data_IF_380602181149
#
_entry.id   IF_380602181149
#
_cell.length_a   1.000
_cell.length_b   1.000
_cell.length_c   1.000
_cell.angle_alpha   90.00
_cell.angle_beta   90.00
_cell.angle_gamma   90.00
#
_symmetry.space_group_name_H-M   'P 1'
#
loop_
_entity.id
_entity.type
_entity.pdbx_description
1 polymer ?
#
# COMPACT_ATOMS: atom_id res chain seq x y z
N UNK A 1 26.90 -55.80 -15.95
CA UNK A 1 27.11 -54.42 -16.24
C UNK A 1 26.50 -53.33 -17.27
N UNK A 2 26.57 -53.77 -18.53
CA UNK A 2 25.65 -52.76 -19.19
C UNK A 2 24.91 -52.14 -19.51
N UNK A 3 23.64 -52.38 -18.54
CA UNK A 3 22.03 -52.02 -18.23
C UNK A 3 21.98 -50.96 -16.95
N UNK A 4 22.84 -50.91 -16.47
CA UNK A 4 22.50 -50.32 -15.11
C UNK A 4 23.60 -48.86 -15.40
N UNK A 5 24.69 -48.56 -16.13
CA UNK A 5 24.51 -47.63 -16.61
C UNK A 5 24.23 -46.60 -17.55
N UNK A 6 23.11 -47.02 -18.64
CA UNK A 6 22.34 -46.22 -19.66
C UNK A 6 20.99 -46.04 -18.58
N UNK A 7 21.01 -46.73 -17.37
CA UNK A 7 19.86 -46.38 -16.56
C UNK A 7 19.98 -44.99 -15.78
N UNK A 8 21.81 -44.60 -15.32
CA UNK A 8 21.86 -44.03 -14.46
C UNK A 8 22.28 -42.87 -15.41
N UNK A 9 23.06 -42.37 -16.59
CA UNK A 9 23.17 -41.80 -17.23
C UNK A 9 21.62 -41.00 -18.05
N UNK A 10 20.52 -41.11 -17.93
CA UNK A 10 19.33 -41.39 -18.46
C UNK A 10 18.38 -40.45 -17.39
N UNK A 11 19.12 -40.99 -15.85
CA UNK A 11 18.32 -40.05 -14.61
C UNK A 11 19.11 -39.00 -14.60
N UNK A 12 20.68 -38.98 -14.70
CA UNK A 12 21.32 -37.79 -14.62
C UNK A 12 21.38 -36.69 -15.86
N UNK A 13 21.12 -36.79 -17.13
CA UNK A 13 20.56 -35.41 -18.07
C UNK A 13 18.92 -35.24 -17.51
N UNK A 14 18.14 -36.13 -17.15
CA UNK A 14 16.99 -35.78 -16.84
C UNK A 14 17.04 -34.66 -15.37
N UNK A 15 17.91 -34.95 -14.65
CA UNK A 15 18.40 -34.36 -13.75
C UNK A 15 18.83 -32.82 -13.85
N UNK A 16 19.84 -32.62 -14.77
CA UNK A 16 20.22 -31.49 -15.29
C UNK A 16 19.14 -30.67 -16.06
N UNK A 17 18.65 -31.02 -17.03
CA UNK A 17 17.41 -30.67 -17.49
C UNK A 17 16.36 -29.63 -16.82
N UNK A 18 16.10 -30.61 -15.55
CA UNK A 18 15.52 -30.24 -14.53
C UNK A 18 15.95 -28.76 -13.74
N UNK A 19 17.02 -29.19 -13.66
CA UNK A 19 18.12 -28.03 -13.05
C UNK A 19 18.34 -26.98 -14.03
N UNK A 20 18.38 -27.12 -15.13
CA UNK A 20 17.82 -25.31 -16.02
C UNK A 20 16.87 -24.67 -16.23
N UNK A 21 15.57 -25.70 -15.97
CA UNK A 21 14.09 -25.10 -15.62
C UNK A 21 14.07 -23.92 -14.30
N UNK A 22 15.02 -24.29 -13.73
CA UNK A 22 15.23 -23.00 -12.56
C UNK A 22 16.29 -21.81 -12.41
N UNK A 23 16.26 -21.37 -13.59
CA UNK A 23 16.65 -20.26 -14.11
C UNK A 23 15.17 -19.07 -13.64
N UNK A 24 15.11 -18.68 -11.90
CA UNK A 24 14.48 -18.04 -11.74
C UNK A 24 14.55 -17.02 -12.91
N UNK A 25 13.29 -16.65 -13.51
CA UNK A 25 13.02 -15.30 -14.17
C UNK A 25 13.24 -13.87 -13.09
N UNK A 26 14.36 -13.81 -13.27
CA UNK A 26 14.79 -12.00 -12.47
C UNK A 26 14.49 -11.78 -13.79
N UNK A 27 13.15 -10.89 -13.45
CA UNK A 27 12.42 -10.09 -14.29
C UNK A 27 13.68 -8.69 -15.04
N UNK A 28 13.71 -8.43 -15.87
CA UNK A 28 14.67 -7.25 -15.75
C UNK A 28 14.80 -6.01 -15.17
N UNK A 29 15.46 -6.00 -14.94
CA UNK A 29 16.05 -4.70 -14.30
C UNK A 29 15.66 -3.17 -14.54
N UNK A 30 14.50 -2.81 -13.87
CA UNK A 30 14.30 -1.00 -14.57
C UNK A 30 14.63 -0.22 -13.70
N UNK A 31 15.07 0.96 -13.96
CA UNK A 31 15.06 2.38 -13.23
C UNK A 31 14.28 3.56 -13.96
N UNK A 32 13.46 3.78 -13.31
CA UNK A 32 12.95 5.65 -13.03
C UNK A 32 13.73 6.08 -12.11
N UNK A 33 13.38 7.70 -12.25
CA UNK A 33 13.48 8.50 -11.70
C UNK A 33 12.89 9.63 -11.29
N UNK A 34 12.73 9.66 -10.08
CA UNK A 34 11.10 10.06 -9.24
C UNK A 34 11.52 11.47 -8.52
N UNK A 35 11.15 12.36 -8.32
CA UNK A 35 11.35 13.87 -7.17
C UNK A 35 12.72 13.72 -6.32
N UNK A 36 12.28 12.53 -5.69
CA UNK A 36 12.70 11.61 -4.37
C UNK A 36 14.26 11.33 -4.44
N UNK A 37 13.97 10.47 -5.44
CA UNK A 37 15.37 9.89 -6.14
C UNK A 37 15.53 8.74 -7.26
N UNK A 38 16.53 7.56 -7.83
CA UNK A 38 16.31 6.97 -8.35
C UNK A 38 15.65 5.71 -7.48
N UNK A 39 14.88 4.99 -8.44
CA UNK A 39 14.21 3.67 -8.20
C UNK A 39 14.09 2.29 -9.04
N UNK A 40 14.63 1.19 -8.31
CA UNK A 40 14.73 -0.16 -9.18
C UNK A 40 13.85 -0.74 -9.10
N UNK A 41 12.81 -1.49 -9.74
CA UNK A 41 12.10 -2.41 -9.89
C UNK A 41 12.06 -3.39 -11.03
N UNK A 42 11.76 -4.29 -11.68
CA UNK A 42 11.35 -5.38 -12.24
C UNK A 42 10.51 -5.21 -14.08
N UNK A 43 10.74 -5.76 -14.48
CA UNK A 43 9.97 -6.03 -15.90
C UNK A 43 9.32 -7.44 -15.69
N UNK A 44 8.25 -8.12 -16.19
CA UNK A 44 7.38 -9.10 -16.06
C UNK A 44 6.46 -9.42 -17.39
N UNK A 45 7.26 -10.26 -18.06
CA UNK A 45 6.01 -10.56 -19.28
C UNK A 45 4.77 -11.06 -19.07
N UNK A 46 3.70 -10.73 -19.59
CA UNK A 46 2.35 -11.55 -19.00
C UNK A 46 1.82 -12.54 -20.48
N UNK A 47 1.06 -13.61 -19.88
CA UNK A 47 0.56 -14.11 -20.84
C UNK A 47 0.45 -14.19 -22.29
N UNK A 48 -0.02 -12.80 -22.74
CA UNK A 48 -0.74 -11.85 -23.57
C UNK A 48 0.85 -11.34 -24.75
N UNK A 49 1.98 -11.38 -23.94
CA UNK A 49 3.55 -10.82 -24.56
C UNK A 49 3.60 -9.54 -24.35
N UNK A 50 2.84 -9.09 -23.13
CA UNK A 50 3.10 -7.57 -22.62
C UNK A 50 3.68 -7.51 -21.59
N UNK A 51 4.53 -6.58 -21.42
CA UNK A 51 6.03 -6.38 -20.30
C UNK A 51 5.09 -5.71 -19.74
N UNK A 52 5.03 -5.62 -18.29
CA UNK A 52 4.64 -4.81 -17.08
C UNK A 52 6.10 -4.37 -16.38
N UNK A 53 6.19 -3.33 -16.17
CA UNK A 53 7.19 -2.47 -15.26
C UNK A 53 6.39 -2.22 -13.61
N UNK A 54 6.98 -3.33 -12.86
CA UNK A 54 6.84 -2.85 -11.49
C UNK A 54 7.81 -2.66 -10.22
N UNK A 55 6.89 -1.64 -9.57
CA UNK A 55 8.06 -1.15 -8.18
C UNK A 55 6.91 -1.76 -6.90
N UNK A 56 7.86 -2.39 -6.29
CA UNK A 56 7.01 -2.63 -4.62
C UNK A 56 7.36 -1.88 -3.88
N UNK A 57 7.03 -1.91 -2.55
CA UNK A 57 7.49 -1.03 -1.49
C UNK A 57 8.01 0.25 -1.33
N UNK A 58 7.70 1.21 -2.59
CA UNK A 58 7.92 2.23 -2.71
C UNK A 58 7.49 3.32 -1.42
N UNK A 59 8.43 4.18 -0.76
CA UNK A 59 7.79 4.73 0.17
C UNK A 59 7.49 6.22 -0.13
N UNK A 60 6.61 6.50 0.01
CA UNK A 60 5.74 7.92 -0.32
C UNK A 60 5.27 8.88 0.72
N UNK A 61 6.15 9.18 2.04
CA UNK A 61 6.00 9.31 3.26
C UNK A 61 6.95 8.60 4.26
N UNK A 62 7.58 10.03 5.06
CA UNK A 62 8.77 9.40 6.48
C UNK A 62 8.45 8.61 7.28
N UNK A 63 8.70 7.29 7.81
CA UNK A 63 8.21 6.72 8.62
C UNK A 63 7.72 7.28 9.55
N UNK A 64 6.36 6.56 10.17
CA UNK A 64 5.27 7.05 11.21
C UNK A 64 5.68 6.87 12.83
N UNK A 65 7.09 6.70 13.14
CA UNK A 65 7.73 6.09 14.22
C UNK A 65 7.86 6.86 15.20
N UNK A 66 7.96 6.72 16.60
CA UNK A 66 9.05 7.75 17.69
C UNK A 66 7.85 9.03 17.74
N UNK A 67 8.69 9.90 17.54
CA UNK A 67 7.78 11.18 17.72
C UNK A 67 6.59 11.57 16.57
N UNK A 68 6.55 10.93 15.53
CA UNK A 68 5.74 10.76 14.56
C UNK A 68 4.50 10.32 14.45
N UNK A 69 4.36 9.10 15.48
CA UNK A 69 3.33 8.49 15.80
C UNK A 69 2.64 9.25 16.45
N UNK A 70 0.94 9.00 15.64
CA UNK A 70 -0.15 9.92 15.92
C UNK A 70 -0.06 11.16 15.70
N UNK A 71 1.06 11.40 14.56
CA UNK A 71 0.73 12.60 13.98
C UNK A 71 0.55 12.69 11.97
N UNK A 72 -0.13 14.05 11.40
CA UNK A 72 -0.26 14.26 9.97
C UNK A 72 1.70 13.19 9.77
N UNK A 73 1.18 12.53 7.83
CA UNK A 73 2.53 11.90 7.61
C UNK A 73 3.32 13.29 7.35
N UNK A 74 4.64 13.07 6.92
CA UNK A 74 5.66 14.15 6.94
C UNK A 74 6.14 13.14 5.48
N UNK A 75 6.35 14.31 4.65
CA UNK A 75 7.31 13.97 3.39
C UNK A 75 8.67 13.06 3.92
N UNK A 76 9.11 12.18 2.99
CA UNK A 76 10.12 11.10 2.75
C UNK A 76 11.39 12.09 2.43
N UNK A 77 12.37 11.97 2.75
CA UNK A 77 13.69 12.71 2.91
C UNK A 77 13.96 12.23 1.05
N UNK A 78 14.81 12.83 0.37
CA UNK A 78 15.49 12.09 -0.79
C UNK A 78 16.02 11.40 -0.54
N UNK A 79 16.66 10.79 -1.19
CA UNK A 79 17.78 9.74 -1.71
C UNK A 79 18.41 9.67 -2.92
N UNK A 80 20.45 9.81 -3.03
CA UNK A 80 21.01 9.44 -3.82
C UNK A 80 21.17 8.18 -4.49
N UNK A 81 20.78 6.93 -3.65
CA UNK A 81 21.81 6.10 -4.07
C UNK A 81 20.09 4.92 -4.15
N UNK A 82 20.22 4.08 -5.53
CA UNK A 82 18.89 3.57 -6.01
C UNK A 82 18.51 2.79 -5.35
N UNK A 83 17.20 3.34 -4.45
CA UNK A 83 16.32 2.57 -3.93
C UNK A 83 15.84 1.13 -4.30
N UNK A 84 15.88 -0.02 -3.80
CA UNK A 84 15.62 -1.28 -3.93
C UNK A 84 13.64 -1.55 -3.95
N UNK A 85 13.21 -1.06 -5.20
CA UNK A 85 11.75 -1.87 -5.04
C UNK A 85 11.38 -2.81 -6.00
N UNK A 86 12.09 -4.01 -5.74
CA UNK A 86 11.91 -5.30 -6.24
C UNK A 86 11.11 -6.23 -5.14
N UNK A 87 11.08 -5.24 -4.26
CA UNK A 87 10.37 -6.47 -2.87
C UNK A 87 9.54 -6.02 -2.44
N UNK A 88 8.07 -6.47 -1.52
CA UNK A 88 7.06 -5.81 -0.90
C UNK A 88 7.76 -5.04 0.20
N UNK A 89 7.28 -3.44 0.44
CA UNK A 89 7.59 -3.02 1.35
C UNK A 89 6.70 -3.61 2.82
N UNK A 90 6.71 -3.59 4.17
CA UNK A 90 5.98 -4.01 5.46
C UNK A 90 4.82 -3.49 5.29
N UNK A 91 3.69 -4.13 6.08
CA UNK A 91 2.35 -3.48 5.84
C UNK A 91 1.77 -2.92 6.95
N UNK A 92 1.04 -2.38 7.34
CA UNK A 92 0.75 -1.49 8.90
C UNK A 92 0.77 -2.80 9.99
N UNK A 93 0.82 -2.53 10.86
CA UNK A 93 1.09 -3.01 12.14
C UNK A 93 -1.05 -3.44 12.54
N UNK A 94 -1.02 -4.58 12.63
CA UNK A 94 -2.15 -4.81 12.29
C UNK A 94 -2.07 -6.20 13.19
N UNK A 95 -3.24 -6.97 14.01
CA UNK A 95 -3.36 -8.07 14.60
C UNK A 95 -3.60 -9.52 13.32
N UNK A 96 -2.77 -10.44 13.64
CA UNK A 96 -2.52 -11.69 12.47
C UNK A 96 -4.26 -12.33 12.56
N UNK A 97 -5.00 -11.94 11.05
CA UNK A 97 -6.05 -11.89 10.79
C UNK A 97 -6.95 -13.26 11.76
N UNK A 98 -5.75 -14.64 11.89
CA UNK A 98 -6.06 -15.43 12.75
C UNK A 98 -7.11 -15.22 14.30
N UNK A 99 -6.26 -14.35 14.52
CA UNK A 99 -7.13 -13.89 15.98
C UNK A 99 -8.32 -13.04 15.64
N UNK A 100 -8.88 -12.23 14.66
CA UNK A 100 -10.10 -11.72 14.25
C UNK A 100 -11.27 -12.51 14.25
N UNK A 101 -12.47 -12.19 14.69
CA UNK A 101 -13.32 -12.59 14.50
C UNK A 101 -14.22 -13.03 13.28
N UNK A 102 -14.18 -13.87 12.48
CA UNK A 102 -15.11 -14.58 12.04
C UNK A 102 -16.03 -13.82 10.42
N UNK A 103 -15.42 -12.73 10.20
CA UNK A 103 -16.45 -12.14 9.00
C UNK A 103 -15.97 -12.20 7.26
N UNK A 104 -14.20 -12.66 7.03
CA UNK A 104 -13.42 -12.70 6.15
C UNK A 104 -13.32 -14.25 6.00
N UNK A 105 -13.03 -14.91 4.96
CA UNK A 105 -12.42 -16.25 5.08
C UNK A 105 -11.20 -15.96 5.10
N UNK A 106 -10.51 -17.14 6.29
CA UNK A 106 -9.20 -17.15 6.24
C UNK A 106 -8.69 -17.67 5.27
N UNK A 107 -7.40 -16.57 4.88
CA UNK A 107 -6.61 -16.87 3.95
C UNK A 107 -5.13 -17.07 4.43
N UNK A 108 -4.48 -18.16 4.39
CA UNK A 108 -2.92 -18.51 5.22
C UNK A 108 -2.28 -17.82 4.31
N UNK A 109 -1.84 -16.98 3.63
CA UNK A 109 -1.50 -16.25 2.95
C UNK A 109 -0.94 -14.56 3.76
N UNK A 110 -1.74 -14.62 4.52
CA UNK A 110 -1.94 -13.35 5.42
C UNK A 110 -1.16 -13.32 7.37
N UNK A 111 -1.28 -14.95 7.19
CA UNK A 111 -0.06 -15.39 8.69
C UNK A 111 1.60 -15.01 8.57
N UNK A 112 1.87 -14.45 7.24
CA UNK A 112 3.44 -14.55 6.79
C UNK A 112 3.28 -12.75 6.11
N UNK A 113 2.57 -11.85 6.89
CA UNK A 113 3.32 -10.84 6.46
C UNK A 113 3.89 -9.77 7.65
N UNK A 114 4.87 -9.62 7.28
CA UNK A 114 6.03 -8.43 7.43
C UNK A 114 5.17 -6.86 8.07
N UNK A 115 5.39 -7.04 9.25
CA UNK A 115 4.69 -5.97 9.75
C UNK A 115 5.54 -4.39 10.59
N UNK A 116 4.70 -3.85 10.47
CA UNK A 116 5.84 -2.47 11.19
C UNK A 116 4.99 -1.22 11.18
N UNK A 117 5.27 -0.37 11.90
CA UNK A 117 5.02 1.45 12.13
C UNK A 117 5.61 1.98 11.00
N UNK A 118 6.91 1.33 9.87
CA UNK A 118 7.34 2.24 9.26
C UNK A 118 6.69 1.35 7.80
N UNK A 119 5.28 1.54 8.09
CA UNK A 119 4.68 1.11 6.53
C UNK A 119 4.43 1.81 5.28
N UNK A 120 4.71 3.12 5.21
CA UNK A 120 3.81 3.97 4.18
C UNK A 120 4.43 4.00 2.85
N UNK A 121 4.55 3.02 2.61
CA UNK A 121 4.57 2.50 1.31
C UNK A 121 3.85 2.09 0.68
N UNK A 122 4.49 2.38 -1.11
CA UNK A 122 3.08 1.79 -2.11
C UNK A 122 3.62 0.82 -3.30
N UNK A 123 2.69 0.17 -3.96
CA UNK A 123 3.22 -0.63 -5.44
C UNK A 123 2.66 -0.11 -6.46
N UNK A 124 3.71 0.35 -7.33
CA UNK A 124 3.13 0.19 -8.68
C UNK A 124 3.36 -0.17 -9.78
N UNK A 125 2.50 -0.80 -10.80
CA UNK A 125 2.25 -1.66 -11.74
C UNK A 125 2.07 -0.71 -13.06
N UNK A 126 2.70 -0.97 -14.18
CA UNK A 126 2.31 -0.07 -15.51
C UNK A 126 2.73 -1.14 -16.82
N UNK A 127 2.38 -1.19 -17.57
CA UNK A 127 2.92 -1.88 -19.13
C UNK A 127 3.87 -0.63 -19.06
N UNK A 128 5.40 -0.95 -19.68
CA UNK A 128 6.35 -0.69 -20.16
C UNK A 128 6.15 0.45 -21.05
N UNK A 129 6.37 1.58 -21.17
CA UNK A 129 6.31 2.41 -21.71
C UNK A 129 7.77 3.39 -22.24
N UNK A 130 7.54 3.63 -23.63
CA UNK A 130 8.78 4.56 -23.99
C UNK A 130 8.10 5.59 -23.58
N UNK A 131 9.69 6.57 -23.81
CA UNK A 131 9.49 8.48 -23.64
C UNK A 131 9.02 9.25 -24.54
N UNK A 132 8.49 8.06 -25.63
CA UNK A 132 7.29 8.72 -26.41
C UNK A 132 5.98 8.54 -26.38
N UNK A 133 5.52 7.51 -25.64
CA UNK A 133 4.25 7.11 -25.51
C UNK A 133 3.41 8.27 -24.66
N UNK A 134 2.07 8.44 -25.04
CA UNK A 134 0.82 8.88 -24.09
C UNK A 134 1.13 8.52 -22.46
N UNK A 135 0.75 9.42 -21.97
CA UNK A 135 1.09 8.84 -20.40
C UNK A 135 -0.41 8.48 -20.06
N UNK A 136 -0.79 7.48 -19.04
CA UNK A 136 -1.50 6.72 -19.09
C UNK A 136 -2.83 7.29 -18.17
N UNK A 137 -3.71 6.77 -18.06
CA UNK A 137 -4.47 6.99 -16.94
C UNK A 137 -3.84 6.34 -15.60
N UNK A 138 -3.89 7.00 -14.54
CA UNK A 138 -3.36 6.29 -13.14
C UNK A 138 -4.96 5.79 -12.40
N UNK A 139 -4.77 4.64 -11.97
CA UNK A 139 -5.72 3.64 -10.90
C UNK A 139 -5.01 3.41 -9.24
N UNK A 140 -5.27 5.01 -8.17
CA UNK A 140 -4.80 4.63 -6.87
C UNK A 140 -5.86 3.83 -6.27
N UNK A 141 -5.66 2.52 -5.77
CA UNK A 141 -6.05 1.78 -4.89
C UNK A 141 -5.77 2.15 -3.44
N UNK A 142 -7.62 2.62 -2.24
CA UNK A 142 -7.21 2.15 -0.97
C UNK A 142 -7.34 0.72 -0.70
N UNK A 143 -6.80 0.00 -0.32
CA UNK A 143 -7.79 -1.19 0.62
C UNK A 143 -8.39 -1.40 1.51
N UNK A 144 -9.61 -2.66 1.36
CA UNK A 144 -10.60 -2.57 2.48
C UNK A 144 -9.86 -3.21 3.80
N UNK A 145 -10.73 -3.15 4.98
CA UNK A 145 -10.58 -4.04 5.55
C UNK A 145 -10.66 -3.45 7.63
N UNK A 146 -12.17 -2.91 7.44
CA UNK A 146 -12.26 -2.29 8.65
C UNK A 146 -11.53 -0.91 9.13
N UNK A 147 -10.45 -0.78 8.42
CA UNK A 147 -9.33 0.16 8.85
C UNK A 147 -8.45 0.06 9.84
N UNK A 148 -8.51 -1.74 10.40
CA UNK A 148 -8.02 -2.58 11.57
C UNK A 148 -7.54 -3.22 10.67
N UNK A 149 -6.98 -3.65 9.15
CA UNK A 149 -6.58 -4.35 8.82
C UNK A 149 -5.98 -4.56 7.30
N UNK A 150 -5.73 -5.34 6.83
CA UNK A 150 -5.45 -4.73 5.30
C UNK A 150 -3.33 -4.70 4.66
N UNK A 151 -3.37 -4.78 3.37
CA UNK A 151 -2.23 -4.26 2.91
C UNK A 151 -2.12 -4.37 1.78
N UNK A 152 -1.07 -3.60 0.89
CA UNK A 152 -0.89 -3.18 -0.11
C UNK A 152 -0.55 -4.79 -0.91
N UNK A 153 0.01 -5.49 -0.38
CA UNK A 153 0.57 -6.60 -1.04
C UNK A 153 -0.59 -7.69 -1.14
N UNK A 154 -1.79 -7.45 -0.62
CA UNK A 154 -2.87 -8.58 -0.88
C UNK A 154 -3.64 -8.23 -2.06
N UNK A 155 -2.81 -7.48 -2.83
CA UNK A 155 -3.44 -7.10 -3.90
C UNK A 155 -2.70 -6.90 -5.35
N UNK A 156 -2.60 -7.38 -6.39
CA UNK A 156 -1.67 -7.56 -7.58
C UNK A 156 -2.48 -6.81 -8.75
N UNK A 157 -1.98 -5.00 -9.38
CA UNK A 157 -1.99 -4.59 -10.19
C UNK A 157 -2.02 -5.29 -11.67
N UNK A 158 -1.31 -6.21 -12.01
CA UNK A 158 -0.54 -6.65 -13.10
C UNK A 158 -2.20 -7.14 -14.06
N UNK A 159 -3.29 -7.91 -13.99
CA UNK A 159 -4.39 -7.22 -14.73
C UNK A 159 -4.84 -6.49 -15.24
N UNK A 160 -4.65 -5.47 -14.23
CA UNK A 160 -5.14 -4.23 -14.57
C UNK A 160 -4.46 -3.44 -15.45
N UNK A 161 -3.20 -3.45 -15.19
CA UNK A 161 -1.84 -2.60 -15.23
C UNK A 161 -1.58 -3.06 -17.03
N UNK A 162 -2.39 -4.24 -17.55
CA UNK A 162 -2.20 -5.20 -18.79
C UNK A 162 -3.09 -4.24 -19.49
N UNK A 163 -4.32 -3.54 -18.70
CA UNK A 163 -4.81 -2.82 -19.76
C UNK A 163 -4.95 -1.70 -20.43
N UNK A 164 -3.47 -1.75 -20.07
CA UNK A 164 -3.21 0.24 -20.05
C UNK A 164 -3.29 1.14 -19.09
N UNK A 165 -3.36 0.78 -17.99
CA UNK A 165 -3.35 1.89 -16.92
C UNK A 165 -2.28 2.02 -16.14
N UNK A 166 -1.75 2.93 -15.46
CA UNK A 166 -1.17 2.78 -14.27
C UNK A 166 -1.90 2.50 -12.99
N UNK A 167 -1.67 1.30 -12.47
CA UNK A 167 -2.18 0.80 -11.46
C UNK A 167 -0.85 1.15 -9.98
N UNK A 168 -1.34 1.74 -8.71
CA UNK A 168 -0.68 2.45 -7.62
C UNK A 168 -1.96 1.69 -6.62
N UNK A 169 -0.86 0.48 -5.56
CA UNK A 169 -1.76 0.33 -4.48
C UNK A 169 -1.19 0.98 -3.18
N UNK A 170 -1.89 1.27 -1.84
CA UNK A 170 -1.04 2.08 -1.21
C UNK A 170 -1.08 1.76 0.11
N UNK A 171 -0.14 1.74 1.15
CA UNK A 171 -0.70 1.22 2.57
C UNK A 171 -1.09 2.64 2.90
N UNK A 172 -1.71 2.35 4.21
CA UNK A 172 -1.93 3.55 5.33
C UNK A 172 -2.46 3.30 6.65
N UNK A 173 -1.99 4.07 7.32
CA UNK A 173 -2.28 3.43 8.99
C UNK A 173 -3.32 2.70 9.56
N UNK A 174 -3.46 1.82 10.19
CA UNK A 174 -4.44 1.25 10.87
C UNK A 174 -4.88 1.07 11.99
N UNK A 175 -5.99 0.45 12.65
CA UNK A 175 -6.10 0.57 14.34
C UNK A 175 -6.19 2.01 14.64
N UNK A 176 -5.35 2.01 16.05
CA UNK A 176 -5.38 3.06 16.87
C UNK A 176 -4.21 3.73 16.59
N UNK A 177 -2.89 3.33 15.45
CA UNK A 177 -2.23 3.86 15.11
C UNK A 177 -2.58 5.14 14.00
N UNK A 178 -3.35 4.86 13.28
CA UNK A 178 -4.57 5.44 12.52
C UNK A 178 -5.33 6.11 12.55
N UNK A 179 -6.14 6.06 13.33
CA UNK A 179 -7.58 6.71 13.43
C UNK A 179 -7.35 6.77 15.07
N UNK A 180 -6.59 6.96 15.89
CA UNK A 180 -6.62 7.38 17.56
C UNK A 180 -6.56 9.07 17.49
N UNK A 181 -7.56 9.34 18.77
CA UNK A 181 -8.13 10.63 18.50
C UNK A 181 -8.27 10.80 20.05
N UNK A 182 -8.24 12.17 20.32
CA UNK A 182 -8.57 12.36 21.96
C UNK A 182 -9.77 13.67 21.48
N UNK A 183 -10.26 14.07 20.59
CA UNK A 183 -11.51 14.65 20.10
C UNK A 183 -10.63 16.32 20.50
N UNK A 184 -9.41 16.38 20.48
CA UNK A 184 -9.33 18.21 20.67
C UNK A 184 -7.87 17.96 19.63
N UNK A 185 -7.21 19.27 19.41
CA UNK A 185 -5.69 19.56 19.07
C UNK A 185 -4.92 19.04 19.21
N UNK A 186 -4.85 17.85 20.57
CA UNK A 186 -3.48 17.16 20.98
C UNK A 186 -3.25 15.98 19.86
N UNK A 187 -4.29 15.20 19.30
CA UNK A 187 -3.97 14.47 18.83
C UNK A 187 -5.67 14.02 17.94
N UNK A 188 -5.66 15.13 16.67
CA UNK A 188 -7.24 15.32 16.11
C UNK A 188 -7.54 14.02 15.20
N UNK A 189 -6.64 13.05 15.14
CA UNK A 189 -7.27 11.67 14.66
C UNK A 189 -7.09 11.60 12.93
N UNK A 190 -7.75 10.60 12.49
CA UNK A 190 -7.84 10.49 10.71
C UNK A 190 -6.41 10.51 9.93
N UNK A 191 -5.06 10.21 11.02
CA UNK A 191 -3.84 9.87 10.47
C UNK A 191 -3.74 8.93 9.41
N UNK A 192 -4.90 8.08 9.35
CA UNK A 192 -4.74 6.93 7.90
C UNK A 192 -5.42 7.54 6.97
N UNK A 193 -6.02 8.64 6.78
CA UNK A 193 -6.81 9.38 5.45
C UNK A 193 -5.38 10.33 5.47
N UNK A 194 -4.86 10.72 6.27
CA UNK A 194 -4.10 11.75 6.00
C UNK A 194 -2.86 10.98 4.89
N UNK A 195 -2.52 9.54 5.31
CA UNK A 195 -1.44 9.28 4.83
C UNK A 195 -2.24 8.28 2.97
N UNK A 196 -3.47 8.78 3.40
CA UNK A 196 -4.04 8.14 1.68
C UNK A 196 -3.77 9.38 0.79
N UNK A 197 -3.99 10.49 1.50
CA UNK A 197 -4.02 12.08 1.29
C UNK A 197 -1.93 11.99 0.77
N UNK A 198 -1.34 11.71 1.35
CA UNK A 198 -0.07 11.94 1.44
C UNK A 198 0.43 11.04 -0.35
N UNK A 199 -0.12 10.12 -0.27
CA UNK A 199 -0.11 8.89 -1.01
C UNK A 199 -0.56 9.39 -2.55
N UNK A 200 -1.59 10.21 -2.59
CA UNK A 200 -2.17 11.42 -3.49
C UNK A 200 -1.42 12.46 -3.85
N UNK A 201 -0.85 12.88 -3.26
CA UNK A 201 0.69 13.71 -3.47
C UNK A 201 1.58 13.63 -4.28
N UNK A 202 2.22 12.02 -3.51
CA UNK A 202 3.03 11.29 -4.05
C UNK A 202 2.66 11.14 -5.48
N UNK A 203 1.42 10.55 -5.82
CA UNK A 203 1.15 10.05 -7.30
C UNK A 203 1.42 11.14 -8.26
N UNK A 204 1.04 12.55 -7.71
CA UNK A 204 0.80 13.66 -8.85
C UNK A 204 2.54 14.19 -8.72
N UNK A 205 3.13 14.17 -7.97
CA UNK A 205 4.64 14.85 -7.91
C UNK A 205 5.63 13.48 -8.88
N UNK A 206 5.10 12.38 -8.49
CA UNK A 206 6.03 11.70 -9.11
C UNK A 206 5.31 10.38 -10.35
N UNK A 207 4.72 9.95 -10.51
CA UNK A 207 3.84 8.99 -11.60
C UNK A 207 4.17 9.14 -12.89
N UNK A 208 4.42 10.19 -13.08
CA UNK A 208 4.82 10.46 -14.82
C UNK A 208 6.25 9.95 -14.77
N UNK A 209 7.27 9.90 -13.63
CA UNK A 209 8.22 8.65 -14.07
C UNK A 209 8.15 6.91 -14.18
N UNK A 210 6.63 6.68 -14.15
CA UNK A 210 6.33 5.05 -14.45
C UNK A 210 5.25 5.25 -15.77
N UNK A 211 5.23 6.42 -16.31
CA UNK A 211 4.28 6.28 -17.87
C UNK A 211 2.96 7.13 -16.98
N UNK A 212 2.64 7.28 -15.94
CA UNK A 212 1.04 7.72 -15.42
C UNK A 212 0.97 9.01 -15.65
N UNK A 213 -0.15 9.74 -15.68
CA UNK A 213 -0.69 10.94 -15.97
C UNK A 213 -1.50 11.33 -14.62
N UNK A 214 -0.23 12.65 -14.22
CA UNK A 214 -0.99 13.08 -12.83
C UNK A 214 -2.14 13.69 -12.78
N UNK A 215 -2.83 14.08 -14.24
CA UNK A 215 -4.06 14.66 -14.76
C UNK A 215 -4.87 14.07 -14.56
N UNK A 216 -5.04 12.86 -14.79
CA UNK A 216 -5.84 11.46 -15.22
C UNK A 216 -6.08 10.22 -13.77
N UNK A 217 -6.04 11.02 -12.71
CA UNK A 217 -6.17 9.98 -11.36
C UNK A 217 -7.43 9.77 -11.33
N UNK A 218 -7.59 8.37 -11.24
CA UNK A 218 -8.62 7.76 -10.67
C UNK A 218 -8.47 7.13 -9.39
N UNK A 219 -9.02 7.30 -8.11
CA UNK A 219 -9.11 6.95 -6.66
C UNK A 219 -9.99 5.76 -6.82
N UNK A 220 -10.20 4.88 -5.89
CA UNK A 220 -10.88 3.53 -6.00
C UNK A 220 -10.51 2.74 -4.70
N UNK A 221 -11.84 1.99 -4.07
CA UNK A 221 -11.25 1.41 -3.10
C UNK A 221 -12.83 0.43 -2.43
N UNK A 222 -12.40 -1.07 -2.27
CA UNK A 222 -13.80 -1.36 -1.49
C UNK A 222 -13.75 -1.45 -0.10
N UNK A 223 -14.92 -1.57 0.19
CA UNK A 223 -15.29 -1.74 1.65
C UNK A 223 -14.51 -0.33 2.25
N UNK A 224 -13.60 -0.39 3.35
CA UNK A 224 -12.99 0.68 4.38
C UNK A 224 -12.54 1.75 3.19
N UNK A 225 -11.85 0.72 2.38
CA UNK A 225 -11.65 1.70 1.24
C UNK A 225 -12.25 2.79 0.40
N UNK A 226 -13.51 1.78 0.08
CA UNK A 226 -14.44 2.83 -0.61
C UNK A 226 -15.22 3.44 0.48
N UNK A 227 -15.11 3.76 1.52
CA UNK A 227 -15.87 4.25 2.64
C UNK A 227 -14.81 5.84 2.38
N UNK A 228 -12.87 5.55 2.28
CA UNK A 228 -12.41 6.53 2.50
C UNK A 228 -12.13 7.03 1.18
N UNK A 229 -12.53 6.77 0.04
CA UNK A 229 -12.51 7.14 -1.12
C UNK A 229 -14.02 8.18 -1.18
N UNK A 230 -14.65 8.13 -0.45
CA UNK A 230 -15.92 8.27 -0.44
C UNK A 230 -15.60 10.14 0.54
N UNK A 231 -14.72 9.72 1.56
CA UNK A 231 -14.28 10.72 2.13
C UNK A 231 -13.60 11.75 1.97
N UNK A 232 -12.59 11.33 0.47
CA UNK A 232 -12.09 11.97 0.00
C UNK A 232 -12.75 13.12 -1.07
N UNK A 233 -14.07 12.57 -2.15
CA UNK A 233 -14.60 13.47 -2.24
C UNK A 233 -15.48 14.77 -1.44
N UNK A 234 -15.62 14.34 -0.42
CA UNK A 234 -16.03 15.21 0.81
C UNK A 234 -14.88 16.39 0.89
N UNK A 235 -13.61 15.91 1.15
CA UNK A 235 -12.59 16.54 2.00
C UNK A 235 -11.69 17.57 0.98
N UNK A 236 -11.65 18.87 1.78
CA UNK A 236 -10.98 20.18 0.51
C UNK A 236 -9.70 19.65 0.63
N UNK A 237 -9.18 19.04 1.57
CA UNK A 237 -7.38 19.06 1.43
C UNK A 237 -7.61 17.66 -0.04
N UNK A 238 -8.13 17.04 -0.48
CA UNK A 238 -8.48 16.32 -1.51
C UNK A 238 -8.86 17.00 -3.07
N UNK A 239 -8.71 17.96 -2.65
CA UNK A 239 -9.17 18.48 -3.67
C UNK A 239 -8.19 18.92 -4.89
N UNK A 240 -8.56 18.42 -6.15
CA UNK A 240 -7.75 18.43 -7.62
C UNK A 240 -6.47 17.27 -7.51
N UNK A 241 -6.72 16.26 -6.75
CA UNK A 241 -5.65 15.68 -6.88
C UNK A 241 -6.10 14.29 -7.17
N UNK A 242 -7.30 13.95 -7.59
CA UNK A 242 -7.82 12.99 -8.44
C UNK A 242 -8.68 13.67 -9.05
N UNK A 243 -9.48 12.83 -10.32
CA UNK A 243 -10.03 13.67 -11.25
C UNK A 243 -11.38 12.21 -11.13
N UNK A 244 -11.55 11.48 -11.07
CA UNK A 244 -12.44 10.31 -10.90
C UNK A 244 -12.50 9.19 -9.09
N UNK A 245 -13.35 9.00 -9.14
CA UNK A 245 -13.84 7.81 -8.02
C UNK A 245 -14.86 6.53 -8.43
N UNK A 246 -14.43 5.40 -7.69
CA UNK A 246 -14.99 3.88 -7.98
C UNK A 246 -15.12 4.08 -6.37
N UNK A 247 -16.52 3.89 -5.89
CA UNK A 247 -16.18 2.84 -4.65
C UNK A 247 -17.20 1.82 -4.41
N UNK A 248 -16.55 0.76 -4.06
CA UNK A 248 -16.94 -0.73 -3.88
C UNK A 248 -17.45 -1.06 -3.04
N UNK A 249 -18.71 -1.26 -2.71
CA UNK A 249 -19.26 -1.99 -1.35
C UNK A 249 -19.18 -0.99 0.26
N UNK A 250 -18.97 0.06 -0.34
CA UNK A 250 -18.52 0.95 0.97
C UNK A 250 -18.69 2.60 0.35
N UNK A 251 -19.66 3.62 1.48
CA UNK A 251 -19.52 4.81 1.31
C UNK A 251 -19.44 5.54 2.63
N UNK A 252 -18.89 7.12 2.81
CA UNK A 252 -18.99 7.57 4.62
C UNK A 252 -20.26 7.52 5.31
N UNK A 253 -21.29 7.66 4.51
CA UNK A 253 -22.84 7.29 4.95
C UNK A 253 -22.87 6.00 5.75
N UNK A 254 -22.10 5.26 5.22
CA UNK A 254 -22.30 3.90 5.97
C UNK A 254 -22.01 3.82 7.75
N UNK A 255 -23.08 3.02 8.33
CA UNK A 255 -22.57 3.05 10.16
C UNK A 255 -21.25 2.90 10.43
N UNK A 256 -20.69 2.00 9.82
CA UNK A 256 -19.74 1.73 10.80
C UNK A 256 -18.12 2.68 9.82
N UNK A 257 -18.29 3.84 8.75
CA UNK A 257 -17.42 4.31 7.81
C UNK A 257 -17.01 5.84 9.15
N UNK A 258 -17.42 6.01 10.01
CA UNK A 258 -17.01 7.03 10.33
C UNK A 258 -17.35 7.16 11.65
N UNK A 259 -16.52 7.28 13.04
CA UNK A 259 -17.51 7.27 14.16
C UNK A 259 -18.14 8.80 14.63
N UNK A 260 -19.83 8.41 15.08
CA UNK A 260 -20.46 9.81 15.31
C UNK A 260 -19.77 10.37 15.98
N UNK A 261 -19.90 11.77 15.89
CA UNK A 261 -19.73 12.83 17.42
C UNK A 261 -20.63 12.27 19.09
N UNK A 262 -21.39 11.41 18.71
CA UNK A 262 -22.36 11.21 19.96
C UNK A 262 -21.54 10.14 20.48
N UNK A 263 -20.21 9.38 20.08
CA UNK A 263 -19.98 8.23 20.51
C UNK A 263 -18.60 8.74 21.06
N UNK A 264 -18.35 10.11 21.01
CA UNK A 264 -17.22 10.95 21.91
C UNK A 264 -15.91 9.96 22.14
N UNK A 265 -15.16 10.63 21.01
CA UNK A 265 -13.66 9.37 20.74
C UNK A 265 -12.76 9.28 21.33
N UNK A 266 -12.79 10.21 22.77
CA UNK A 266 -12.39 10.94 23.86
C UNK A 266 -12.36 9.23 24.77
N UNK A 267 -13.18 8.87 24.68
CA UNK A 267 -14.11 7.91 25.93
C UNK A 267 -13.21 6.66 25.46
N UNK A 268 -13.37 6.02 23.93
CA UNK A 268 -12.08 4.67 23.46
C UNK A 268 -11.03 5.08 23.72
N UNK A 269 -10.48 6.49 23.49
CA UNK A 269 -8.81 6.64 23.43
C UNK A 269 -8.61 6.39 24.93
N UNK A 270 -9.58 6.92 26.28
CA UNK A 270 -9.33 6.70 27.63
C UNK A 270 -9.41 5.08 27.79
N UNK A 271 -9.84 4.16 27.31
CA UNK A 271 -10.28 2.67 26.94
C UNK A 271 -9.04 2.24 27.16
N UNK A 272 -8.67 2.55 25.23
CA UNK A 272 -6.67 1.88 25.49
C UNK A 272 -6.14 2.73 26.29
N UNK A 273 -6.16 3.23 26.83
CA UNK A 273 -5.08 4.30 28.05
C UNK A 273 -4.93 3.22 29.09
N UNK A 274 -6.11 3.47 29.76
CA UNK A 274 -6.47 2.43 30.52
C UNK A 274 -5.72 1.10 30.67
N UNK A 275 -5.94 0.55 29.54
CA UNK A 275 -5.39 -1.03 29.40
C UNK A 275 -4.35 -1.16 28.86
N UNK A 276 -3.71 0.19 28.92
CA UNK A 276 -1.80 -0.34 28.99
C UNK A 276 -1.47 0.95 29.79
N UNK A 277 -1.99 1.08 30.78
CA UNK A 277 -1.32 1.91 32.20
C UNK A 277 -0.67 2.96 31.94
N UNK A 278 -1.77 3.56 31.01
CA UNK A 278 -1.45 4.87 30.61
C UNK A 278 -2.32 6.14 31.44
N UNK A 279 -1.65 6.84 32.03
CA UNK A 279 -2.71 7.90 32.79
C UNK A 279 -3.87 8.55 31.59
N UNK A 280 -5.09 8.61 32.27
CA UNK A 280 -6.15 9.66 31.27
C UNK A 280 -6.32 11.11 31.82
N UNK A 281 -5.24 11.29 32.93
CA UNK A 281 -5.58 12.80 33.62
C UNK A 281 -4.75 13.59 32.32
N UNK A 282 -5.98 14.60 31.89
CA UNK A 282 -5.46 15.55 30.89
C UNK A 282 -4.35 16.57 31.86
N UNK A 283 -3.18 16.40 31.79
CA UNK A 283 -2.07 17.62 32.60
C UNK A 283 -2.40 18.95 32.07
N UNK A 284 -2.97 19.89 32.24
CA UNK A 284 -2.68 21.02 31.75
C UNK A 284 -1.25 21.68 32.14
N UNK A 285 -0.21 21.05 30.79
CA UNK A 285 0.93 21.58 30.40
C UNK A 285 0.72 23.08 30.20
N UNK A 286 1.02 23.98 31.68
CA UNK A 286 0.61 25.37 31.74
C UNK A 286 2.13 26.06 30.61
N UNK A 287 1.94 26.65 29.83
CA UNK A 287 3.28 27.22 29.14
C UNK A 287 3.91 28.17 30.00
#
# INVERSE_FOLDING_TARGET
MSVYVSTLLRWSVLQILLVICCMVSDGQAVDVSTALGPIRGFATTMDDGTVLNTFLGVPFAAPPTGNLRFRPPQPHQCWTDVYDATRFGPACLQYPRSATTSVIPYDPSLDDINVSEDCLNLNVYGPQVSGSDPLLPVMLYFHGGAHVAGANKRQDGSLLAQKGVIVVITNYRLGALGFFSTGDSSAPGNYGLLDQLEAMKWVRENIWAFGGSPDRVTIFGESSGAASTSLHLLSPLSRGYFLQAILQSGASTSPWAVLLPEYEPQKYTDELAKQMDCSTQIEHVTQ
#
